data_IF_568865215055
#
_entry.id   IF_568865215055
#
_cell.length_a   1.000
_cell.length_b   1.000
_cell.length_c   1.000
_cell.angle_alpha   90.00
_cell.angle_beta   90.00
_cell.angle_gamma   90.00
#
_symmetry.space_group_name_H-M   'P 1'
#
loop_
_entity.id
_entity.type
_entity.pdbx_description
1 polymer ?
#
# COMPACT_ATOMS: atom_id res chain seq x y z
N UNK A 1 -8.39 41.96 27.40
CA UNK A 1 -7.78 41.53 25.89
C UNK A 1 -7.39 39.81 25.47
N UNK A 2 -8.21 39.63 24.60
CA UNK A 2 -8.31 38.29 23.63
C UNK A 2 -7.70 37.71 22.75
N UNK A 3 -7.28 36.94 23.58
CA UNK A 3 -6.78 35.84 22.50
C UNK A 3 -7.32 35.23 21.55
N UNK A 4 -6.52 34.71 20.30
CA UNK A 4 -7.14 34.07 19.50
C UNK A 4 -7.25 32.71 18.81
N UNK A 5 -8.14 31.65 18.94
CA UNK A 5 -7.91 30.65 18.79
C UNK A 5 -7.53 29.84 17.30
N UNK A 6 -6.05 29.04 17.57
CA UNK A 6 -6.06 28.74 16.73
C UNK A 6 -6.57 27.49 16.02
N UNK A 7 -6.78 27.17 14.77
CA UNK A 7 -7.55 26.64 14.69
C UNK A 7 -7.05 25.25 14.10
N UNK A 8 -7.93 24.12 14.27
CA UNK A 8 -6.89 22.48 14.67
C UNK A 8 -7.42 22.11 13.15
N UNK A 9 -8.21 22.82 11.96
CA UNK A 9 -8.64 21.97 10.90
C UNK A 9 -8.14 21.84 9.66
N UNK A 10 -6.36 22.10 9.76
CA UNK A 10 -5.40 22.08 8.77
C UNK A 10 -4.80 20.88 9.18
N UNK A 11 -4.69 19.95 10.01
CA UNK A 11 -4.24 18.78 10.67
C UNK A 11 -5.31 18.18 10.81
N UNK A 12 -6.63 18.05 11.02
CA UNK A 12 -7.46 17.22 10.35
C UNK A 12 -7.86 16.71 9.32
N UNK A 13 -8.02 18.31 7.92
CA UNK A 13 -7.87 17.85 7.06
C UNK A 13 -6.67 17.08 6.46
N UNK A 14 -5.25 17.49 6.81
CA UNK A 14 -4.13 16.64 6.55
C UNK A 14 -4.49 15.02 7.13
N UNK A 15 -5.05 14.20 7.89
CA UNK A 15 -5.38 13.35 8.35
C UNK A 15 -6.32 12.72 7.54
N UNK A 16 -7.29 13.56 7.42
CA UNK A 16 -8.42 12.83 6.36
C UNK A 16 -7.80 12.73 5.13
N UNK A 17 -7.26 13.61 4.53
CA UNK A 17 -6.81 13.61 2.86
C UNK A 17 -5.67 12.22 2.84
N UNK A 18 -4.88 12.45 4.07
CA UNK A 18 -3.89 10.91 4.34
C UNK A 18 -4.57 9.91 4.24
N UNK A 19 -5.96 9.53 4.83
CA UNK A 19 -6.52 8.24 4.91
C UNK A 19 -7.47 8.05 3.47
N UNK A 20 -7.37 9.21 2.52
CA UNK A 20 -8.89 9.36 1.12
C UNK A 20 -7.04 8.67 0.64
N UNK A 21 -6.09 9.43 0.58
CA UNK A 21 -4.94 8.82 -0.55
C UNK A 21 -4.48 7.20 0.07
N UNK A 22 -4.64 6.99 1.01
CA UNK A 22 -3.64 5.58 1.62
C UNK A 22 -4.64 4.45 0.95
N UNK A 23 -5.97 4.49 0.84
CA UNK A 23 -6.88 3.53 0.68
C UNK A 23 -6.45 3.07 -0.89
N UNK A 24 -6.74 4.02 -2.03
CA UNK A 24 -6.44 3.86 -3.20
C UNK A 24 -5.54 3.22 -3.71
N UNK A 25 -4.35 2.70 -3.23
CA UNK A 25 -3.22 1.78 -3.44
C UNK A 25 -3.98 0.83 -4.25
N UNK A 26 -4.29 -0.08 -4.68
CA UNK A 26 -4.21 -1.31 -5.40
C UNK A 26 -5.37 -1.54 -5.99
N UNK A 27 -5.29 -1.60 -7.60
CA UNK A 27 -6.74 -1.71 -8.39
C UNK A 27 -5.66 -2.39 -9.72
N UNK A 28 -6.54 -3.59 -9.86
CA UNK A 28 -6.72 -4.57 -11.20
C UNK A 28 -5.51 -5.70 -10.98
N UNK A 29 -6.13 -7.27 -11.03
CA UNK A 29 -6.42 -7.95 -11.98
C UNK A 29 -6.74 -9.13 -11.64
N UNK A 30 -7.17 -10.09 -12.96
CA UNK A 30 -8.39 -11.05 -12.72
C UNK A 30 -7.86 -12.48 -13.54
N UNK A 31 -8.73 -13.64 -12.92
CA UNK A 31 -8.61 -15.13 -13.45
C UNK A 31 -10.08 -14.95 -14.35
N UNK A 32 -10.34 -15.11 -15.39
CA UNK A 32 -12.06 -15.94 -15.93
C UNK A 32 -13.14 -15.82 -15.51
N UNK A 33 -14.03 -14.97 -16.54
CA UNK A 33 -15.33 -15.05 -16.84
C UNK A 33 -16.60 -15.49 -15.73
N UNK A 34 -17.56 -14.62 -15.73
CA UNK A 34 -18.65 -14.95 -15.85
C UNK A 34 -19.21 -13.99 -17.29
N UNK A 35 -19.76 -14.97 -17.95
CA UNK A 35 -20.49 -14.33 -18.98
C UNK A 35 -22.10 -13.88 -18.21
N UNK A 36 -22.21 -12.36 -18.44
CA UNK A 36 -23.67 -11.92 -18.62
C UNK A 36 -22.97 -10.94 -20.05
N UNK A 37 -24.52 -11.24 -21.06
CA UNK A 37 -24.60 -10.53 -22.24
C UNK A 37 -24.84 -9.00 -22.29
N UNK A 38 -24.05 -8.37 -22.75
CA UNK A 38 -24.04 -7.07 -23.06
C UNK A 38 -23.12 -6.93 -24.79
N UNK A 39 -24.33 -6.80 -25.79
CA UNK A 39 -23.66 -6.38 -27.16
C UNK A 39 -22.50 -5.61 -27.20
N UNK A 40 -21.21 -5.16 -27.13
CA UNK A 40 -20.52 -4.39 -27.26
C UNK A 40 -18.89 -4.99 -27.50
N UNK A 41 -18.16 -4.40 -28.61
CA UNK A 41 -17.05 -5.13 -29.44
C UNK A 41 -15.78 -5.81 -28.24
N UNK A 42 -16.07 -7.18 -28.25
CA UNK A 42 -15.24 -7.93 -27.63
C UNK A 42 -14.18 -8.15 -27.57
N UNK A 43 -13.30 -7.72 -26.46
CA UNK A 43 -11.79 -8.10 -26.58
C UNK A 43 -11.85 -8.91 -25.63
N UNK A 44 -11.66 -9.91 -25.87
CA UNK A 44 -11.22 -11.41 -25.23
C UNK A 44 -10.09 -10.82 -23.87
N UNK A 45 -9.67 -10.85 -23.11
CA UNK A 45 -8.59 -10.41 -22.31
C UNK A 45 -7.56 -11.37 -22.94
N UNK A 46 -6.22 -10.69 -23.12
CA UNK A 46 -5.25 -10.77 -23.45
C UNK A 46 -4.92 -12.06 -22.59
N UNK A 47 -4.35 -13.46 -23.29
CA UNK A 47 -3.85 -14.85 -22.69
C UNK A 47 -2.23 -14.07 -21.67
N UNK A 48 -1.60 -13.07 -22.19
CA UNK A 48 -0.94 -13.13 -21.14
C UNK A 48 -0.88 -11.91 -19.96
N UNK A 49 -2.27 -11.42 -20.14
CA UNK A 49 -2.54 -10.70 -18.82
C UNK A 49 -2.45 -11.58 -17.44
N UNK A 50 -3.11 -12.71 -17.27
CA UNK A 50 -2.98 -13.59 -16.07
C UNK A 50 -1.56 -13.74 -15.69
N UNK A 51 -0.24 -14.19 -16.39
CA UNK A 51 1.07 -14.45 -16.53
C UNK A 51 1.25 -12.78 -15.73
N UNK A 52 1.26 -11.75 -16.58
CA UNK A 52 2.01 -10.51 -16.26
C UNK A 52 1.66 -9.85 -14.50
N UNK A 53 0.08 -10.57 -14.33
CA UNK A 53 -0.52 -10.31 -13.07
C UNK A 53 0.17 -11.08 -11.80
N UNK A 54 0.24 -12.17 -11.90
CA UNK A 54 0.89 -13.43 -11.43
C UNK A 54 2.26 -12.33 -10.76
N UNK A 55 2.88 -12.14 -11.98
CA UNK A 55 4.65 -11.32 -11.79
C UNK A 55 4.21 -9.98 -11.08
N UNK A 56 3.48 -9.58 -10.84
CA UNK A 56 3.05 -7.96 -10.51
C UNK A 56 2.72 -8.37 -9.04
N UNK A 57 1.96 -9.24 -8.41
CA UNK A 57 1.34 -9.60 -7.29
C UNK A 57 2.87 -10.24 -6.47
N UNK A 58 3.73 -11.15 -7.37
CA UNK A 58 5.12 -11.19 -6.38
C UNK A 58 5.90 -10.46 -6.71
N UNK A 59 5.36 -8.83 -6.80
CA UNK A 59 6.23 -7.90 -6.70
C UNK A 59 7.44 -7.77 -7.93
N UNK A 60 6.97 -8.68 -9.00
CA UNK A 60 8.23 -9.00 -10.16
C UNK A 60 8.00 -7.89 -10.94
N UNK A 61 8.02 -6.43 -10.69
CA UNK A 61 7.13 -5.63 -11.27
C UNK A 61 7.76 -5.12 -12.68
N UNK A 62 9.73 -5.03 -12.79
CA UNK A 62 9.70 -4.83 -14.07
C UNK A 62 9.23 -5.90 -14.82
N UNK A 63 9.43 -7.38 -14.85
CA UNK A 63 8.71 -7.89 -15.48
C UNK A 63 7.46 -8.09 -15.88
N UNK A 64 6.56 -7.81 -14.86
CA UNK A 64 5.00 -7.34 -15.35
C UNK A 64 5.35 -6.41 -16.19
N UNK A 65 5.63 -4.92 -15.94
CA UNK A 65 5.62 -3.99 -16.82
C UNK A 65 5.95 -3.97 -18.16
N UNK A 66 7.05 -5.31 -18.69
CA UNK A 66 7.26 -5.57 -19.86
C UNK A 66 6.25 -6.37 -20.31
N UNK A 67 5.94 -6.94 -19.38
CA UNK A 67 4.50 -8.26 -20.14
C UNK A 67 3.52 -7.13 -20.72
N UNK A 68 2.66 -5.93 -19.60
CA UNK A 68 1.62 -5.10 -20.08
C UNK A 68 2.23 -4.39 -21.18
N UNK A 69 3.26 -3.79 -21.37
CA UNK A 69 3.88 -2.99 -22.32
C UNK A 69 3.04 -3.84 -23.52
N UNK A 70 3.93 -5.24 -23.72
CA UNK A 70 3.44 -6.01 -25.16
C UNK A 70 1.89 -6.06 -25.05
N UNK A 71 1.29 -6.27 -24.11
CA UNK A 71 -0.30 -5.99 -23.82
C UNK A 71 -0.83 -4.95 -24.91
N UNK A 72 -0.26 -3.75 -24.21
CA UNK A 72 -0.66 -2.57 -24.69
C UNK A 72 -0.50 -2.10 -26.16
N UNK A 73 0.76 -2.71 -26.56
CA UNK A 73 1.79 -2.32 -27.83
C UNK A 73 0.38 -3.56 -28.97
N UNK A 74 -0.06 -4.87 -28.79
CA UNK A 74 -0.67 -5.44 -29.10
C UNK A 74 -2.50 -4.63 -29.20
N UNK A 75 -2.94 -4.54 -28.41
CA UNK A 75 -4.66 -3.65 -27.94
C UNK A 75 -4.03 -2.41 -27.94
N UNK A 76 -3.64 -1.52 -28.80
CA UNK A 76 -3.22 0.04 -28.25
C UNK A 76 -4.20 1.20 -28.11
N UNK A 77 -5.75 0.69 -28.82
CA UNK A 77 -7.28 0.93 -28.31
C UNK A 77 -7.68 0.95 -26.83
N UNK A 78 -7.25 -0.20 -26.36
CA UNK A 78 -7.52 -0.98 -24.96
C UNK A 78 -7.28 -0.16 -24.03
N UNK A 79 -8.42 0.68 -23.11
CA UNK A 79 -7.96 1.65 -22.16
C UNK A 79 -7.95 0.43 -20.86
N UNK A 80 -7.96 -0.91 -20.87
CA UNK A 80 -7.81 -1.37 -19.84
C UNK A 80 -6.22 -2.14 -19.61
N UNK A 81 -5.68 -2.54 -21.21
CA UNK A 81 -4.14 -2.26 -21.20
C UNK A 81 -3.64 -1.75 -20.62
N UNK A 82 -4.21 -0.47 -21.05
CA UNK A 82 -2.91 1.09 -20.76
C UNK A 82 -3.19 1.31 -19.06
N UNK A 83 -4.61 1.15 -18.44
CA UNK A 83 -4.48 0.67 -16.78
C UNK A 83 -3.65 -0.29 -16.33
N UNK A 84 -3.51 -1.34 -16.80
CA UNK A 84 -2.94 -1.94 -16.31
C UNK A 84 -1.97 -1.77 -16.04
N UNK A 85 -1.00 -1.92 -17.37
CA UNK A 85 0.56 -1.31 -17.45
C UNK A 85 1.00 0.56 -16.33
N UNK A 86 -0.32 1.21 -16.25
CA UNK A 86 0.05 2.76 -15.26
C UNK A 86 -0.15 1.70 -13.82
N UNK A 87 -1.31 0.85 -13.72
CA UNK A 87 -0.84 0.35 -12.28
C UNK A 87 0.31 -0.37 -11.78
N UNK A 88 1.61 -1.33 -13.07
CA UNK A 88 2.62 -1.73 -12.76
C UNK A 88 3.41 -0.54 -12.36
N UNK A 89 3.21 0.41 -13.51
CA UNK A 89 4.24 1.66 -13.23
C UNK A 89 4.02 2.57 -11.71
N UNK A 90 3.03 2.66 -11.78
CA UNK A 90 2.80 3.28 -10.59
C UNK A 90 3.36 2.59 -8.83
N UNK A 91 2.56 1.49 -9.02
CA UNK A 91 3.08 0.48 -7.59
C UNK A 91 4.43 0.50 -7.69
N UNK A 92 5.29 -0.27 -8.72
CA UNK A 92 6.50 -0.42 -8.57
C UNK A 92 7.12 0.90 -7.46
N UNK A 93 6.63 2.23 -8.30
CA UNK A 93 7.06 3.43 -7.85
C UNK A 93 6.93 3.52 -6.48
N UNK A 94 5.92 3.68 -6.13
CA UNK A 94 5.37 3.51 -4.48
C UNK A 94 5.71 2.39 -3.50
N UNK A 95 6.79 1.44 -4.62
CA UNK A 95 7.89 0.43 -3.59
C UNK A 95 8.78 1.29 -3.56
N UNK A 96 9.84 1.54 -4.47
CA UNK A 96 10.81 2.42 -4.56
C UNK A 96 10.84 3.40 -3.60
N UNK A 97 9.81 4.46 -3.53
CA UNK A 97 9.69 5.37 -2.92
C UNK A 97 10.12 4.85 -1.46
N UNK A 98 9.88 3.49 -0.75
CA UNK A 98 9.33 3.28 0.57
C UNK A 98 7.77 3.60 1.05
N UNK A 99 7.14 4.09 0.08
CA UNK A 99 5.17 4.05 0.35
C UNK A 99 4.44 3.06 0.73
N UNK A 100 5.23 2.18 0.47
CA UNK A 100 4.66 0.59 -0.03
C UNK A 100 5.45 -0.06 1.40
N UNK A 101 5.46 0.09 2.73
CA UNK A 101 6.03 -0.03 4.29
C UNK A 101 5.14 -1.03 4.65
N UNK A 102 5.67 -2.05 5.31
CA UNK A 102 4.55 -2.78 6.17
C UNK A 102 5.20 -2.47 8.36
N UNK A 103 6.09 -1.75 7.77
CA UNK A 103 6.75 -2.19 8.99
C UNK A 103 6.92 -0.64 10.12
N UNK A 104 6.27 0.32 9.55
CA UNK A 104 6.13 1.28 10.77
C UNK A 104 4.61 1.64 11.66
N UNK A 105 4.35 0.14 11.35
CA UNK A 105 2.75 0.73 11.65
C UNK A 105 2.44 0.45 13.28
N UNK A 106 3.23 0.67 13.95
CA UNK A 106 2.25 0.53 15.60
C UNK A 106 0.79 1.52 15.09
N UNK A 107 0.66 2.27 14.16
CA UNK A 107 -0.60 3.16 14.09
C UNK A 107 -1.05 2.62 13.11
N UNK A 108 -1.72 1.34 12.53
CA UNK A 108 -2.84 1.23 11.86
C UNK A 108 -3.17 1.67 9.82
N UNK A 109 -1.61 1.35 9.29
CA UNK A 109 -1.91 1.44 8.26
C UNK A 109 -1.03 0.59 7.40
N UNK A 110 -1.26 0.56 5.83
CA UNK A 110 0.13 -0.31 5.04
C UNK A 110 0.94 0.46 3.82
N UNK A 111 0.64 2.24 4.31
CA UNK A 111 1.26 3.09 3.44
C UNK A 111 1.74 4.18 4.72
N UNK A 112 3.15 4.36 3.98
CA UNK A 112 3.92 5.10 5.23
C UNK A 112 4.53 6.59 5.08
N UNK A 113 5.27 6.91 5.22
CA UNK A 113 5.95 8.34 4.57
C UNK A 113 6.98 7.68 2.95
N UNK A 114 7.01 8.36 2.40
CA UNK A 114 7.98 7.97 1.39
C UNK A 114 9.60 8.29 1.98
N UNK A 115 10.65 7.46 1.57
CA UNK A 115 11.99 7.47 2.70
C UNK A 115 12.55 8.34 0.99
N UNK A 116 12.01 7.78 -0.17
CA UNK A 116 12.55 8.79 -1.35
C UNK A 116 12.20 9.64 -2.42
N UNK A 117 12.25 10.46 -2.94
CA UNK A 117 11.67 11.13 -3.95
C UNK A 117 11.46 10.12 -5.10
N UNK A 118 10.25 10.28 -5.94
CA UNK A 118 10.07 9.55 -7.06
C UNK A 118 11.07 10.11 -8.17
N UNK A 119 11.23 9.32 -8.94
CA UNK A 119 12.12 9.40 -9.88
C UNK A 119 11.12 10.57 -11.15
N UNK A 120 11.89 11.43 -11.60
CA UNK A 120 11.39 12.00 -12.39
C UNK A 120 11.00 11.57 -13.99
N UNK A 121 11.35 10.65 -14.52
CA UNK A 121 10.93 9.90 -15.67
C UNK A 121 9.98 9.23 -15.47
N UNK A 122 9.77 8.31 -13.78
CA UNK A 122 8.74 7.65 -13.62
C UNK A 122 7.34 8.09 -13.79
N UNK A 123 7.75 9.61 -13.06
CA UNK A 123 6.34 10.83 -13.03
C UNK A 123 6.01 11.22 -14.12
N UNK A 124 7.10 11.11 -15.46
CA UNK A 124 6.67 11.90 -16.65
C UNK A 124 5.53 10.75 -17.06
N UNK A 125 6.14 9.22 -16.83
CA UNK A 125 5.59 8.04 -17.68
C UNK A 125 3.96 7.98 -17.12
N UNK A 126 4.24 8.24 -15.86
CA UNK A 126 2.77 7.77 -15.14
C UNK A 126 1.95 9.06 -15.72
N UNK A 127 2.11 10.44 -16.08
CA UNK A 127 1.42 11.16 -16.63
C UNK A 127 0.78 11.19 -18.03
N UNK A 128 1.88 10.38 -18.91
CA UNK A 128 1.91 10.38 -20.34
C UNK A 128 0.91 9.10 -20.29
N UNK A 129 0.57 7.99 -19.46
CA UNK A 129 -0.50 6.53 -19.43
C UNK A 129 -1.54 7.31 -19.05
N UNK A 130 -1.44 8.29 -17.55
CA UNK A 130 -2.81 8.79 -17.59
C UNK A 130 -3.40 9.45 -19.15
N UNK A 131 -2.64 10.28 -19.37
CA UNK A 131 -3.20 11.22 -20.39
C UNK A 131 -3.67 10.35 -21.17
N UNK A 132 -2.85 8.70 -21.49
CA UNK A 132 -2.78 8.45 -22.94
C UNK A 132 -4.42 7.30 -22.21
N UNK A 133 -4.54 6.99 -21.31
CA UNK A 133 -6.18 6.45 -20.95
C UNK A 133 -7.36 6.94 -21.38
N UNK A 134 -7.08 8.63 -20.85
CA UNK A 134 -8.42 9.21 -20.38
C UNK A 134 -8.45 10.19 -21.93
N UNK A 135 -7.86 9.98 -22.82
CA UNK A 135 -8.27 9.98 -24.20
C UNK A 135 -9.19 8.97 -24.72
N UNK A 136 -8.42 7.79 -24.41
CA UNK A 136 -9.16 6.45 -24.74
C UNK A 136 -10.56 6.20 -24.35
N UNK A 137 -10.77 6.36 -22.98
CA UNK A 137 -11.70 6.42 -22.47
C UNK A 137 -13.18 7.78 -22.69
N UNK A 138 -12.44 9.24 -23.18
CA UNK A 138 -12.69 10.40 -23.38
C UNK A 138 -14.04 9.96 -24.71
N UNK A 139 -12.75 9.44 -25.81
CA UNK A 139 -13.39 8.62 -27.07
C UNK A 139 -14.60 8.00 -27.14
N UNK A 140 -14.40 7.02 -26.28
CA UNK A 140 -15.16 5.96 -26.23
C UNK A 140 -16.58 6.65 -25.45
N UNK A 141 -16.20 7.50 -24.95
CA UNK A 141 -17.55 7.87 -23.86
C UNK A 141 -18.40 8.97 -24.62
N UNK A 142 -17.78 9.55 -25.69
CA UNK A 142 -18.36 10.36 -26.38
C UNK A 142 -19.25 9.44 -27.74
N UNK A 143 -18.77 8.42 -27.78
CA UNK A 143 -19.85 7.68 -28.64
C UNK A 143 -20.78 6.69 -28.04
N UNK A 144 -20.51 6.44 -26.97
CA UNK A 144 -21.95 5.75 -26.08
C UNK A 144 -21.61 6.31 -24.46
N UNK A 145 -22.13 7.41 -24.33
CA UNK A 145 -21.99 7.73 -22.75
C UNK A 145 -22.42 6.93 -21.48
N UNK A 146 -23.01 6.26 -21.54
CA UNK A 146 -23.26 5.05 -20.87
C UNK A 146 -22.47 3.30 -21.19
N UNK A 147 -21.59 3.60 -22.15
CA UNK A 147 -20.28 2.68 -22.06
C UNK A 147 -19.85 1.96 -20.30
N UNK A 148 -20.28 1.02 -20.25
CA UNK A 148 -20.22 0.23 -18.65
C UNK A 148 -18.67 0.28 -18.64
N UNK A 149 -18.13 -0.63 -19.69
CA UNK A 149 -16.32 -0.65 -19.61
C UNK A 149 -15.85 0.78 -19.62
N UNK A 150 -16.04 1.67 -20.45
CA UNK A 150 -15.23 3.19 -20.57
C UNK A 150 -15.03 3.56 -18.76
N UNK A 151 -16.77 3.98 -18.61
CA UNK A 151 -17.17 4.48 -17.29
C UNK A 151 -16.51 3.54 -16.35
N UNK A 152 -16.51 2.09 -16.06
CA UNK A 152 -15.30 1.67 -15.70
C UNK A 152 -13.60 1.61 -15.58
N UNK A 153 -13.21 2.07 -16.59
CA UNK A 153 -12.09 2.12 -16.72
C UNK A 153 -11.35 3.68 -16.81
N UNK A 154 -12.09 4.49 -16.82
CA UNK A 154 -12.03 6.12 -16.35
C UNK A 154 -12.41 6.03 -15.20
N UNK A 155 -13.10 5.33 -14.10
CA UNK A 155 -12.94 5.53 -12.56
C UNK A 155 -11.61 4.60 -12.32
N UNK A 156 -10.73 3.68 -12.73
CA UNK A 156 -10.12 3.06 -12.70
C UNK A 156 -8.46 4.24 -12.88
N UNK A 157 -8.68 4.76 -14.02
CA UNK A 157 -7.64 5.72 -14.33
C UNK A 157 -7.73 7.05 -12.91
N UNK A 158 -8.96 7.79 -12.74
CA UNK A 158 -9.04 8.42 -11.43
C UNK A 158 -8.67 8.22 -10.65
N UNK A 159 -8.77 6.67 -9.82
CA UNK A 159 -8.41 6.15 -8.86
C UNK A 159 -6.77 5.87 -8.58
N UNK A 160 -6.15 5.81 -9.99
CA UNK A 160 -5.20 5.56 -9.60
C UNK A 160 -4.29 6.99 -9.73
N UNK A 161 -4.62 7.73 -10.39
CA UNK A 161 -4.32 9.30 -10.95
C UNK A 161 -4.20 9.99 -9.11
N UNK A 162 -5.36 9.52 -8.06
CA UNK A 162 -5.82 10.56 -6.71
C UNK A 162 -4.45 9.49 -6.24
N UNK A 163 -4.23 8.27 -6.21
CA UNK A 163 -2.73 7.79 -5.54
C UNK A 163 -1.93 8.61 -6.01
N UNK A 164 -1.33 8.71 -7.32
CA UNK A 164 -0.19 9.47 -7.55
C UNK A 164 0.02 10.96 -7.24
N UNK A 165 -1.11 11.81 -7.19
CA UNK A 165 -1.48 13.28 -6.83
C UNK A 165 -1.01 13.17 -5.62
N UNK A 166 -1.71 12.39 -4.69
CA UNK A 166 -1.77 12.60 -3.28
C UNK A 166 -0.34 11.95 -2.50
N UNK A 167 -0.20 11.02 -2.69
CA UNK A 167 1.72 9.96 -2.64
C UNK A 167 2.78 10.72 -3.32
N UNK A 168 2.76 10.97 -4.11
CA UNK A 168 3.83 11.63 -4.94
C UNK A 168 3.80 12.86 -5.27
N UNK A 169 2.73 13.85 -5.77
CA UNK A 169 2.94 14.81 -5.80
C UNK A 169 2.47 15.67 -4.46
N UNK A 170 1.76 14.77 -3.17
CA UNK A 170 1.24 16.04 -2.23
C UNK A 170 0.31 16.89 -2.68
N UNK A 171 -0.02 17.10 -3.96
CA UNK A 171 -1.47 17.47 -4.46
C UNK A 171 -2.95 17.23 -3.69
N UNK A 172 -2.94 17.47 -2.56
CA UNK A 172 -4.74 16.83 -2.06
C UNK A 172 -5.50 17.39 -2.42
N UNK A 173 -6.01 18.31 -3.22
CA UNK A 173 -7.42 18.88 -3.95
C UNK A 173 -7.15 17.78 -5.47
N UNK A 174 -6.42 17.53 -5.91
CA UNK A 174 -6.66 16.91 -7.15
C UNK A 174 -6.30 15.62 -6.77
N UNK A 175 -5.88 14.76 -5.66
CA UNK A 175 -6.52 13.96 -5.73
C UNK A 175 -7.41 13.45 -4.84
N UNK A 176 -8.16 14.34 -3.45
CA UNK A 176 -9.77 14.40 -3.70
C UNK A 176 -10.79 14.53 -5.14
N UNK A 177 -10.54 15.02 -5.57
CA UNK A 177 -11.48 15.43 -7.23
C UNK A 177 -10.94 14.42 -8.30
N UNK A 178 -10.15 13.36 -8.52
CA UNK A 178 -9.87 12.25 -9.00
C UNK A 178 -10.72 11.50 -8.08
N UNK A 179 -10.21 11.27 -6.58
CA UNK A 179 -10.97 10.20 -5.96
C UNK A 179 -12.75 10.28 -5.95
N UNK A 180 -12.94 11.12 -6.44
CA UNK A 180 -14.92 11.85 -6.06
C UNK A 180 -15.00 11.33 -7.49
N UNK A 181 -14.55 11.36 -8.67
CA UNK A 181 -14.79 11.66 -9.71
C UNK A 181 -14.84 9.79 -10.37
N UNK A 182 -13.87 9.01 -9.51
CA UNK A 182 -13.52 7.62 -9.89
C UNK A 182 -14.77 6.86 -9.24
N UNK A 183 -15.04 7.34 -7.65
CA UNK A 183 -16.54 6.89 -7.14
C UNK A 183 -17.29 7.18 -7.65
N UNK A 184 -17.79 8.41 -8.66
CA UNK A 184 -19.17 8.48 -9.41
C UNK A 184 -18.80 7.91 -10.45
N UNK A 185 -18.43 7.41 -11.31
CA UNK A 185 -17.88 6.31 -12.55
C UNK A 185 -18.18 4.93 -12.09
N UNK A 186 -17.52 4.81 -10.86
CA UNK A 186 -18.21 3.37 -10.86
C UNK A 186 -19.36 3.19 -10.24
N UNK A 187 -19.99 3.94 -9.57
CA UNK A 187 -21.34 4.01 -8.91
C UNK A 187 -22.37 4.34 -10.02
N UNK A 188 -21.80 4.25 -10.91
CA UNK A 188 -22.25 4.68 -12.44
C UNK A 188 -22.47 3.28 -13.33
N UNK A 189 -21.56 2.87 -13.31
CA UNK A 189 -21.23 1.56 -13.74
C UNK A 189 -22.02 0.48 -12.20
N UNK A 190 -22.24 0.20 -11.66
CA UNK A 190 -23.02 -0.64 -10.76
C UNK A 190 -24.39 0.03 -10.84
N UNK A 191 -25.01 1.25 -11.16
CA UNK A 191 -26.45 1.62 -11.44
C UNK A 191 -26.67 1.10 -12.88
N UNK A 192 -26.27 1.04 -14.07
CA UNK A 192 -26.25 0.44 -15.01
C UNK A 192 -25.85 -0.99 -15.43
N UNK A 193 -25.24 -1.42 -14.51
CA UNK A 193 -24.82 -3.20 -14.31
C UNK A 193 -24.31 -3.34 -12.69
N UNK A 194 -25.18 -4.23 -12.01
CA UNK A 194 -25.44 -3.98 -10.41
C UNK A 194 -24.24 -5.14 -10.50
N UNK A 195 -24.32 -5.76 -11.72
CA UNK A 195 -23.34 -7.75 -11.28
C UNK A 195 -21.94 -6.92 -12.00
N UNK A 196 -21.76 -5.87 -12.07
CA UNK A 196 -20.36 -5.76 -12.15
C UNK A 196 -19.35 -5.48 -11.16
N UNK A 197 -18.81 -6.27 -10.42
CA UNK A 197 -18.68 -6.97 -9.38
C UNK A 197 -17.24 -5.95 -9.10
N UNK A 198 -16.32 -5.70 -10.01
CA UNK A 198 -15.12 -5.20 -9.94
C UNK A 198 -15.22 -3.50 -10.05
N UNK A 199 -16.56 -2.89 -9.95
CA UNK A 199 -16.60 -1.64 -9.19
C UNK A 199 -17.33 -1.54 -8.18
N UNK A 200 -17.21 -2.67 -7.51
CA UNK A 200 -17.76 -2.05 -6.24
C UNK A 200 -16.35 -1.68 -5.22
N UNK A 201 -14.92 -2.53 -5.59
CA UNK A 201 -13.63 -2.08 -4.96
C UNK A 201 -14.00 -0.81 -4.52
N UNK A 202 -13.60 0.33 -5.12
CA UNK A 202 -13.52 1.72 -5.16
C UNK A 202 -15.26 1.91 -4.39
N UNK A 203 -15.96 1.80 -4.47
CA UNK A 203 -17.06 2.26 -4.08
C UNK A 203 -17.29 1.65 -2.39
N UNK A 204 -17.00 0.62 -2.50
CA UNK A 204 -16.75 -0.31 -0.94
C UNK A 204 -15.99 0.44 -0.33
N UNK A 205 -14.22 0.71 -0.57
CA UNK A 205 -13.45 1.39 -0.29
C UNK A 205 -14.08 3.15 0.45
N UNK A 206 -14.68 3.57 -0.73
CA UNK A 206 -15.52 4.73 -0.48
C UNK A 206 -16.30 5.38 0.77
N UNK A 207 -17.15 3.82 0.71
CA UNK A 207 -18.35 3.71 1.77
C UNK A 207 -17.71 3.64 2.92
N UNK A 208 -16.37 2.60 3.32
CA UNK A 208 -15.64 2.55 4.44
C UNK A 208 -15.34 3.61 5.13
N UNK A 209 -14.20 4.78 4.18
CA UNK A 209 -13.78 5.69 4.41
C UNK A 209 -14.85 6.85 4.94
N UNK A 210 -15.80 6.92 4.56
CA UNK A 210 -16.55 7.87 4.51
C UNK A 210 -17.76 7.61 5.67
N UNK A 211 -17.87 6.24 6.38
CA UNK A 211 -18.22 5.50 7.56
C UNK A 211 -17.69 5.43 8.33
N UNK A 212 -16.45 5.84 8.48
CA UNK A 212 -15.29 5.89 9.15
C UNK A 212 -15.23 7.57 9.46
N UNK A 213 -15.90 8.35 9.08
CA UNK A 213 -15.30 9.76 9.64
C UNK A 213 -15.92 10.38 11.02
N UNK A 214 -15.64 11.01 11.58
CA UNK A 214 -16.28 11.87 12.79
C UNK A 214 -17.12 11.99 12.65
N UNK A 215 -18.45 11.91 13.35
CA UNK A 215 -19.91 12.32 13.20
C UNK A 215 -19.72 13.86 12.49
N UNK A 216 -19.09 14.90 13.09
CA UNK A 216 -19.04 15.98 12.56
C UNK A 216 -18.62 16.25 11.48
N UNK A 217 -17.62 16.14 10.67
CA UNK A 217 -16.97 15.76 9.46
C UNK A 217 -17.55 15.14 8.53
N UNK A 218 -18.48 14.24 8.86
CA UNK A 218 -19.48 13.15 7.77
C UNK A 218 -20.53 14.20 7.65
N UNK A 219 -21.16 15.38 8.62
CA UNK A 219 -22.55 15.96 8.32
C UNK A 219 -21.94 17.24 7.29
N UNK A 220 -20.82 17.22 7.42
CA UNK A 220 -19.81 18.59 6.62
C UNK A 220 -19.58 18.53 4.63
N UNK A 221 -19.43 17.07 4.52
CA UNK A 221 -19.31 16.06 3.38
C UNK A 221 -20.49 15.68 3.26
N UNK A 222 -21.52 15.55 4.02
CA UNK A 222 -22.87 15.26 3.50
C UNK A 222 -23.56 16.09 2.99
N UNK A 223 -23.24 17.66 3.33
CA UNK A 223 -23.82 18.79 2.72
C UNK A 223 -23.37 18.95 1.19
N UNK A 224 -22.37 18.40 1.10
CA UNK A 224 -21.83 18.34 -0.81
C UNK A 224 -21.72 17.35 -1.45
N UNK A 225 -22.69 16.32 -0.74
CA UNK A 225 -23.33 14.99 -1.55
C UNK A 225 -22.22 13.63 -1.19
N UNK A 226 -21.61 14.11 -0.31
CA UNK A 226 -20.29 12.72 -0.20
C UNK A 226 -21.26 12.24 1.20
N UNK A 227 -21.26 10.71 1.08
CA UNK A 227 -21.91 10.06 2.01
C UNK A 227 -21.42 8.68 2.05
N UNK A 228 -21.21 7.43 2.94
CA UNK A 228 -21.09 6.25 3.51
C UNK A 228 -21.19 5.80 4.31
N UNK A 229 -21.23 4.18 4.30
CA UNK A 229 -21.33 3.27 5.40
C UNK A 229 -20.03 2.31 5.49
N UNK A 230 -19.62 2.12 6.74
CA UNK A 230 -18.66 1.07 6.87
C UNK A 230 -19.24 -0.55 6.75
N UNK A 231 -20.54 -0.46 6.93
CA UNK A 231 -21.42 -2.04 6.92
C UNK A 231 -20.90 -2.15 5.64
N UNK A 232 -21.82 -1.10 4.20
CA UNK A 232 -21.56 -1.38 3.10
C UNK A 232 -20.41 -1.49 2.74
N UNK A 233 -19.52 -0.71 2.99
CA UNK A 233 -17.77 -0.86 2.31
C UNK A 233 -17.48 -1.89 2.55
N UNK A 234 -17.49 -2.59 3.98
CA UNK A 234 -17.22 -4.40 4.13
C UNK A 234 -17.97 -5.05 3.08
N UNK A 235 -19.15 -4.53 3.25
CA UNK A 235 -20.34 -6.06 2.41
C UNK A 235 -19.44 -5.66 0.72
N UNK A 236 -19.30 -4.50 0.00
CA UNK A 236 -18.69 -4.29 -1.10
C UNK A 236 -17.46 -5.51 -1.36
N UNK A 237 -16.77 -5.20 -0.14
CA UNK A 237 -14.99 -5.27 -0.42
C UNK A 237 -15.35 -6.98 -0.48
N UNK A 238 -16.21 -7.41 0.65
CA UNK A 238 -16.11 -8.87 0.91
C UNK A 238 -16.68 -9.48 -0.50
N UNK A 239 -17.53 -9.07 -0.93
CA UNK A 239 -18.37 -9.11 -2.37
C UNK A 239 -17.23 -9.63 -3.48
N UNK A 240 -16.23 -8.54 -3.53
CA UNK A 240 -14.82 -8.52 -4.38
C UNK A 240 -14.14 -9.27 -4.22
N UNK A 241 -13.41 -9.69 -2.56
CA UNK A 241 -12.66 -10.55 -2.24
C UNK A 241 -12.96 -11.80 -2.40
N UNK A 242 -14.04 -12.67 -2.37
CA UNK A 242 -14.75 -13.96 -2.95
C UNK A 242 -14.83 -14.50 -3.74
N UNK A 243 -15.29 -12.96 -5.08
CA UNK A 243 -15.66 -13.10 -6.15
C UNK A 243 -14.43 -13.55 -7.34
N UNK A 244 -14.91 -13.68 -8.38
CA UNK A 244 -14.09 -13.74 -9.71
C UNK A 244 -13.57 -13.17 -10.25
N UNK A 245 -13.97 -11.89 -9.95
CA UNK A 245 -13.18 -10.33 -10.38
C UNK A 245 -11.77 -10.31 -10.67
N UNK A 246 -11.09 -9.04 -11.45
CA UNK A 246 -10.32 -8.78 -11.47
C UNK A 246 -9.59 -8.33 -10.49
N UNK A 247 -10.72 -7.34 -9.39
CA UNK A 247 -10.20 -6.54 -8.04
C UNK A 247 -9.89 -7.76 -7.04
N UNK A 248 -10.04 -8.78 -7.16
CA UNK A 248 -10.03 -10.09 -6.16
C UNK A 248 -9.16 -9.62 -5.03
N UNK A 249 -7.77 -9.84 -5.91
CA UNK A 249 -6.61 -9.66 -5.16
C UNK A 249 -6.43 -8.54 -4.02
N UNK A 250 -6.81 -7.29 -4.97
CA UNK A 250 -6.70 -6.29 -4.65
C UNK A 250 -7.58 -5.63 -3.42
N UNK A 251 -8.96 -6.06 -3.53
CA UNK A 251 -9.84 -6.28 -2.26
C UNK A 251 -9.46 -6.86 -1.62
N UNK A 252 -9.13 -8.29 -1.31
CA UNK A 252 -8.44 -9.15 -0.26
C UNK A 252 -7.27 -7.93 0.50
N UNK A 253 -6.69 -7.29 -0.37
CA UNK A 253 -5.44 -6.44 0.66
C UNK A 253 -6.31 -4.93 1.14
N UNK A 254 -6.97 -4.55 0.65
CA UNK A 254 -7.64 -3.15 0.85
C UNK A 254 -8.69 -3.71 2.13
N UNK A 255 -9.75 -4.96 1.86
CA UNK A 255 -10.00 -5.82 3.17
C UNK A 255 -9.39 -5.83 4.11
N UNK A 256 -8.39 -6.26 4.34
CA UNK A 256 -7.09 -6.83 5.58
C UNK A 256 -6.79 -5.63 5.87
N UNK A 257 -6.38 -4.35 5.38
CA UNK A 257 -5.76 -3.08 5.77
C UNK A 257 -7.25 -2.89 6.56
N UNK A 258 -8.83 -2.95 5.86
CA UNK A 258 -9.72 -2.04 6.92
C UNK A 258 -10.14 -2.78 8.26
N UNK A 259 -9.92 -4.41 8.36
CA UNK A 259 -10.15 -5.39 9.26
C UNK A 259 -9.24 -5.03 10.21
N UNK A 260 -7.65 -4.75 9.70
CA UNK A 260 -6.62 -4.35 10.85
C UNK A 260 -7.34 -3.26 11.99
N UNK A 261 -7.58 -2.39 10.90
CA UNK A 261 -8.06 -1.00 11.73
C UNK A 261 -9.37 -1.28 12.51
N UNK A 262 -10.26 -1.99 12.20
CA UNK A 262 -11.13 -2.77 13.16
C UNK A 262 -11.20 -3.87 13.81
N UNK A 263 -9.60 -3.89 14.55
CA UNK A 263 -8.94 -4.97 14.84
C UNK A 263 -9.38 -6.08 14.97
N UNK A 264 -10.15 -6.48 13.47
CA UNK A 264 -10.90 -8.13 13.44
C UNK A 264 -9.41 -8.81 12.66
N UNK A 265 -8.16 -8.85 13.66
CA UNK A 265 -6.91 -9.33 13.29
C UNK A 265 -7.16 -10.76 12.22
N UNK A 266 -8.20 -11.44 13.11
CA UNK A 266 -8.52 -13.21 12.82
C UNK A 266 -8.86 -12.97 11.32
N UNK A 267 -9.50 -12.51 10.68
CA UNK A 267 -10.14 -12.28 9.50
C UNK A 267 -8.80 -11.68 8.69
N UNK A 268 -8.34 -10.73 8.66
CA UNK A 268 -7.56 -9.96 8.07
C UNK A 268 -6.38 -11.45 8.05
N UNK A 269 -5.80 -11.85 8.72
CA UNK A 269 -4.88 -12.91 9.10
C UNK A 269 -4.67 -13.86 8.04
N UNK A 270 -6.24 -14.31 7.71
CA UNK A 270 -6.58 -15.20 6.93
C UNK A 270 -6.02 -15.16 5.21
N UNK A 271 -6.71 -13.74 5.14
CA UNK A 271 -6.96 -13.26 4.30
C UNK A 271 -5.13 -13.05 3.61
N UNK A 272 -4.27 -12.80 4.74
CA UNK A 272 -2.61 -12.62 4.58
C UNK A 272 -1.94 -13.63 3.71
N UNK A 273 -2.88 -14.82 4.76
CA UNK A 273 -1.84 -16.15 4.76
C UNK A 273 -2.35 -17.19 3.42
N UNK A 274 -3.93 -16.64 3.05
CA UNK A 274 -4.13 -17.18 1.46
C UNK A 274 -3.11 -16.34 0.81
N UNK A 275 -2.99 -15.00 0.85
CA UNK A 275 -2.32 -14.20 -0.41
C UNK A 275 -0.60 -14.63 -0.41
N UNK A 276 0.05 -14.68 0.96
CA UNK A 276 1.02 -15.14 0.93
C UNK A 276 1.58 -16.58 0.50
N UNK A 277 0.46 -17.32 0.29
CA UNK A 277 0.45 -18.67 -0.08
C UNK A 277 0.49 -18.36 -2.05
N UNK A 278 -0.13 -17.76 -2.14
CA UNK A 278 -0.59 -17.64 -3.55
C UNK A 278 0.81 -17.15 -4.08
N UNK A 279 1.20 -16.13 -3.61
CA UNK A 279 2.41 -14.99 -4.34
C UNK A 279 3.44 -15.90 -3.41
N UNK A 280 4.42 -16.25 -3.29
CA UNK A 280 5.51 -16.67 -2.25
C UNK A 280 6.49 -15.90 -2.31
N UNK A 281 6.59 -15.19 -3.36
CA UNK A 281 7.86 -14.38 -3.61
C UNK A 281 7.51 -12.71 -3.50
N UNK A 282 6.61 -12.07 -2.96
CA UNK A 282 5.40 -10.48 -2.47
C UNK A 282 5.89 -11.41 -0.67
N UNK A 283 7.12 -10.52 -0.08
CA UNK A 283 7.67 -10.78 0.97
C UNK A 283 6.65 -9.81 1.97
N UNK A 284 5.83 -8.84 1.54
CA UNK A 284 5.10 -8.01 2.32
C UNK A 284 3.68 -8.59 2.63
N UNK A 285 3.33 -9.15 1.83
CA UNK A 285 1.65 -10.16 2.61
C UNK A 285 2.27 -11.32 3.73
N UNK A 286 3.88 -11.96 3.32
CA UNK A 286 4.13 -13.11 4.65
C UNK A 286 4.72 -12.29 5.92
N UNK A 287 5.36 -11.01 5.64
CA UNK A 287 5.62 -10.09 6.96
C UNK A 287 4.38 -9.54 7.46
N UNK A 288 3.18 -8.97 6.62
CA UNK A 288 1.71 -8.60 7.16
C UNK A 288 1.16 -10.00 8.19
N UNK A 289 1.07 -10.82 7.45
CA UNK A 289 0.74 -11.98 8.12
C UNK A 289 1.37 -12.51 9.60
N UNK A 290 2.71 -11.98 9.65
CA UNK A 290 3.34 -12.23 10.70
C UNK A 290 3.47 -10.67 11.91
N UNK A 291 2.98 -9.83 11.33
CA UNK A 291 2.53 -8.66 11.81
C UNK A 291 1.22 -8.67 12.59
N UNK A 292 -0.24 -9.37 11.82
CA UNK A 292 -1.35 -9.75 12.24
C UNK A 292 -0.97 -11.08 13.46
N UNK A 293 -0.17 -12.13 12.90
CA UNK A 293 0.10 -12.81 14.17
C UNK A 293 0.11 -11.91 15.93
N UNK A 294 1.44 -11.08 15.52
CA UNK A 294 1.63 -10.52 16.89
C UNK A 294 0.76 -9.56 17.35
N UNK A 295 -0.09 -8.76 16.65
CA UNK A 295 -1.36 -8.30 17.20
C UNK A 295 -2.84 -8.64 18.02
N UNK A 296 -2.60 -10.28 17.24
CA UNK A 296 -3.34 -11.35 18.12
C UNK A 296 -2.89 -11.81 19.43
N UNK A 297 -1.42 -11.20 19.67
CA UNK A 297 -0.38 -12.42 20.71
C UNK A 297 -0.16 -13.42 20.58
N UNK A 298 -0.22 -13.77 19.06
CA UNK A 298 0.73 -15.18 18.79
C UNK A 298 1.96 -14.73 18.47
N UNK A 299 2.49 -14.72 20.06
CA UNK A 299 3.88 -14.06 19.55
C UNK A 299 5.11 -15.34 18.90
N UNK A 300 5.02 -15.97 19.83
CA UNK A 300 5.89 -17.46 18.88
C UNK A 300 5.66 -17.38 17.43
N UNK A 301 4.86 -17.44 16.32
CA UNK A 301 4.01 -17.27 15.37
C UNK A 301 4.61 -16.05 14.74
N UNK A 302 4.49 -14.80 15.37
CA UNK A 302 4.85 -13.87 14.51
C UNK A 302 6.55 -13.84 14.62
N UNK A 303 6.75 -14.16 15.43
CA UNK A 303 8.43 -14.25 15.75
C UNK A 303 8.92 -15.29 14.90
N UNK A 304 8.23 -16.64 14.72
CA UNK A 304 8.98 -17.61 13.79
C UNK A 304 8.76 -16.89 12.04
N UNK A 305 7.68 -16.50 11.74
CA UNK A 305 7.49 -15.66 10.66
C UNK A 305 8.15 -15.09 10.20
N UNK A 306 8.58 -14.01 10.67
CA UNK A 306 9.93 -13.05 10.98
C UNK A 306 11.47 -13.52 10.42
N UNK A 307 11.30 -14.47 11.11
CA UNK A 307 12.63 -15.12 10.18
C UNK A 307 12.42 -15.90 9.54
N UNK A 308 11.47 -16.74 9.63
CA UNK A 308 11.30 -16.96 7.60
C UNK A 308 11.15 -16.55 6.53
N UNK A 309 10.65 -15.08 6.64
CA UNK A 309 10.50 -13.72 5.79
C UNK A 309 12.37 -13.76 5.42
N UNK A 310 12.94 -13.25 6.81
CA UNK A 310 14.28 -13.32 6.71
C UNK A 310 15.27 -14.00 6.09
N UNK A 311 15.06 -15.24 6.56
CA UNK A 311 15.55 -16.88 5.82
C UNK A 311 15.06 -16.75 4.23
N UNK A 312 14.09 -16.32 3.68
CA UNK A 312 14.01 -16.82 2.73
C UNK A 312 14.84 -15.36 1.61
N UNK A 313 14.47 -14.39 2.23
CA UNK A 313 15.50 -13.27 1.32
C UNK A 313 17.03 -13.43 1.14
N UNK A 314 17.31 -14.36 2.69
CA UNK A 314 19.09 -14.74 2.57
C UNK A 314 19.05 -15.63 1.41
N UNK A 315 18.00 -16.73 1.51
CA UNK A 315 18.32 -17.44 0.04
C UNK A 315 17.75 -17.16 -1.18
N UNK A 316 18.12 -15.82 -1.47
CA UNK A 316 17.53 -14.95 -2.86
C UNK A 316 16.09 -14.94 -3.03
N UNK A 317 15.09 -15.56 -2.50
CA UNK A 317 13.25 -15.80 -3.05
C UNK A 317 13.03 -14.31 -3.35
N UNK A 318 13.49 -13.21 -2.44
CA UNK A 318 13.23 -11.84 -2.77
C UNK A 318 13.84 -10.95 -3.74
N UNK A 319 15.13 -11.71 -4.61
CA UNK A 319 15.83 -10.72 -5.09
C UNK A 319 16.39 -9.56 -4.57
N UNK A 320 16.23 -7.94 -4.81
CA UNK A 320 16.28 -7.09 -4.47
C UNK A 320 15.76 -6.52 -3.57
N UNK A 321 14.52 -7.11 -3.20
CA UNK A 321 12.91 -6.31 -2.70
C UNK A 321 13.82 -6.21 -1.14
N UNK A 322 13.08 -5.51 -0.26
CA UNK A 322 13.27 -4.91 1.14
C UNK A 322 12.61 -6.44 2.16
N UNK A 323 13.05 -7.13 2.52
CA UNK A 323 12.75 -7.84 3.07
C UNK A 323 13.86 -7.85 4.56
N UNK A 324 14.61 -7.60 4.74
CA UNK A 324 14.91 -6.78 5.91
C UNK A 324 14.29 -5.87 7.11
N UNK A 325 12.93 -5.51 6.49
CA UNK A 325 12.14 -5.32 7.53
C UNK A 325 11.33 -6.30 8.10
N UNK A 326 11.53 -7.29 7.74
CA UNK A 326 11.37 -8.90 8.61
C UNK A 326 12.05 -8.80 10.01
N UNK A 327 13.33 -8.68 9.85
CA UNK A 327 14.21 -9.06 10.93
C UNK A 327 13.87 -7.20 11.82
N UNK A 328 13.61 -5.97 10.82
CA UNK A 328 12.90 -5.27 12.06
C UNK A 328 11.85 -5.32 13.05
N UNK A 329 11.24 -6.00 12.28
CA UNK A 329 9.73 -5.89 12.92
C UNK A 329 10.45 -7.45 13.69
N UNK A 330 11.24 -8.25 13.93
CA UNK A 330 11.68 -9.15 14.85
C UNK A 330 12.19 -8.17 16.60
N UNK A 331 13.36 -7.61 15.68
CA UNK A 331 13.66 -6.66 16.64
C UNK A 331 12.78 -6.13 17.81
N UNK A 332 11.61 -5.26 16.96
CA UNK A 332 10.31 -4.94 17.75
C UNK A 332 9.88 -5.33 18.24
N UNK A 333 9.83 -6.62 18.12
CA UNK A 333 8.73 -7.89 18.63
C UNK A 333 9.58 -8.05 20.39
N UNK A 334 10.87 -8.58 20.10
CA UNK A 334 11.57 -8.88 21.27
C UNK A 334 11.78 -7.65 22.34
N UNK A 335 12.34 -6.75 21.65
CA UNK A 335 12.37 -5.31 22.43
C UNK A 335 10.89 -5.16 23.27
N UNK A 336 10.01 -5.37 22.80
CA UNK A 336 8.31 -5.60 23.37
C UNK A 336 8.20 -6.31 24.35
N UNK A 337 9.57 -7.73 24.64
CA UNK A 337 9.21 -8.52 25.14
C UNK A 337 10.81 -8.52 26.64
N UNK A 338 11.13 -7.33 26.73
CA UNK A 338 12.67 -7.48 27.01
C UNK A 338 13.61 -8.24 27.09
N UNK A 339 13.30 -8.95 26.05
CA UNK A 339 14.83 -9.87 25.60
C UNK A 339 15.62 -8.78 24.31
N UNK A 340 16.33 -8.22 25.02
CA UNK A 340 16.97 -6.96 24.55
C UNK A 340 18.37 -7.66 23.92
N UNK A 341 18.79 -8.91 24.10
CA UNK A 341 19.62 -9.45 23.59
C UNK A 341 19.15 -9.94 21.77
N UNK A 342 18.22 -10.57 22.33
CA UNK A 342 17.57 -10.83 20.91
C UNK A 342 17.19 -10.04 20.15
N UNK A 343 16.46 -8.92 20.84
CA UNK A 343 16.42 -7.48 19.92
C UNK A 343 17.80 -7.22 19.40
N UNK A 344 18.66 -7.24 20.10
CA UNK A 344 19.83 -6.25 19.46
C UNK A 344 20.58 -7.54 18.50
N UNK A 345 20.33 -8.58 18.44
CA UNK A 345 20.92 -9.45 17.60
C UNK A 345 20.06 -9.73 16.07
N UNK A 346 18.69 -9.26 16.24
CA UNK A 346 17.80 -9.13 15.32
C UNK A 346 17.59 -8.03 14.53
N UNK A 347 18.04 -6.83 15.22
CA UNK A 347 18.29 -5.50 14.39
C UNK A 347 19.87 -5.43 14.00
N UNK A 348 20.59 -6.33 14.57
CA UNK A 348 21.77 -6.33 13.33
C UNK A 348 21.57 -7.28 11.97
N UNK A 349 20.86 -8.26 11.82
CA UNK A 349 20.35 -8.49 10.70
C UNK A 349 20.38 -7.53 9.42
N UNK A 350 19.10 -6.44 9.88
CA UNK A 350 19.19 -5.65 9.26
C UNK A 350 20.38 -4.97 8.21
N UNK A 351 21.89 -5.02 8.82
CA UNK A 351 22.83 -4.62 8.18
C UNK A 351 23.23 -5.78 7.50
N UNK A 352 23.08 -6.88 7.43
CA UNK A 352 24.01 -8.19 7.12
C UNK A 352 22.62 -8.41 5.55
N UNK A 353 21.71 -7.49 5.28
CA UNK A 353 20.83 -7.52 3.81
C UNK A 353 21.95 -6.86 2.80
N UNK A 354 22.01 -7.34 1.56
CA UNK A 354 22.48 -6.90 0.33
C UNK A 354 22.56 -5.31 0.33
N UNK A 355 21.32 -4.79 0.42
CA UNK A 355 21.65 -3.31 -0.25
C UNK A 355 19.70 -3.03 1.19
N UNK A 356 20.53 -2.49 2.40
CA UNK A 356 19.35 -2.73 3.59
C UNK A 356 18.79 -0.98 2.90
N UNK A 357 17.05 -0.63 3.01
CA UNK A 357 17.09 1.27 3.06
C UNK A 357 17.98 1.29 3.75
N UNK A 358 18.42 2.67 3.99
CA UNK A 358 18.71 3.34 4.36
C UNK A 358 18.40 3.84 6.09
N UNK A 359 17.11 4.39 5.78
CA UNK A 359 16.40 4.80 6.95
C UNK A 359 16.16 3.56 7.93
N UNK A 360 15.80 2.30 7.20
CA UNK A 360 15.43 1.07 7.83
C UNK A 360 16.86 0.94 8.35
N UNK A 361 17.86 0.78 8.18
CA UNK A 361 19.11 0.74 8.02
C UNK A 361 19.86 1.86 9.80
N UNK A 362 19.62 2.99 9.69
CA UNK A 362 19.45 3.89 10.50
C UNK A 362 18.67 3.33 11.78
N UNK A 363 17.51 3.57 11.72
CA UNK A 363 16.85 2.83 12.60
C UNK A 363 16.92 2.05 13.21
N UNK A 364 17.53 0.35 12.17
CA UNK A 364 17.70 -0.60 13.23
C UNK A 364 18.82 -0.31 14.06
N UNK A 365 20.56 0.22 13.30
CA UNK A 365 21.06 0.64 14.32
C UNK A 365 20.71 1.60 15.85
N UNK A 366 20.11 2.23 15.61
CA UNK A 366 19.49 3.28 16.88
C UNK A 366 19.13 2.24 17.65
N UNK A 367 18.22 1.38 17.62
CA UNK A 367 17.39 1.16 18.38
C UNK A 367 18.52 -0.68 18.88
N UNK A 368 19.04 -1.01 18.01
CA UNK A 368 20.64 -2.11 18.73
C UNK A 368 21.37 -1.22 19.60
N UNK A 369 21.57 -0.44 19.56
CA UNK A 369 22.55 0.77 20.39
C UNK A 369 21.37 1.06 21.75
N UNK A 370 20.52 0.97 21.43
CA UNK A 370 19.98 1.33 23.13
C UNK A 370 19.76 0.28 23.45
N UNK A 371 19.13 -1.32 22.93
CA UNK A 371 19.71 -2.46 23.61
C UNK A 371 21.19 -3.18 23.89
N UNK A 372 22.12 -2.76 23.43
CA UNK A 372 22.95 -2.70 24.10
C UNK A 372 23.63 -2.18 25.16
N UNK A 373 22.84 -0.44 25.41
CA UNK A 373 23.36 0.26 26.45
C UNK A 373 22.32 -0.43 27.75
N UNK A 374 21.47 -1.03 27.55
CA UNK A 374 20.24 -1.50 28.18
C UNK A 374 20.69 -3.31 29.05
N UNK A 375 21.58 -3.47 28.04
CA UNK A 375 23.25 -5.16 28.34
C UNK A 375 23.63 -4.25 28.58
N UNK A 376 24.38 -3.28 29.50
CA UNK A 376 25.39 -2.74 29.77
C UNK A 376 26.51 -2.75 29.19
N UNK A 377 26.46 -2.93 27.79
CA UNK A 377 27.58 -3.20 26.41
C UNK A 377 27.54 -1.96 26.04
N UNK A 378 28.26 -0.68 26.47
CA UNK A 378 28.14 0.36 26.14
C UNK A 378 29.61 0.60 24.65
N UNK A 379 30.34 -0.08 24.55
CA UNK A 379 31.25 -0.29 23.76
C UNK A 379 30.78 -0.60 22.08
N UNK A 380 29.56 -1.55 22.78
CA UNK A 380 29.00 -2.03 21.09
C UNK A 380 27.86 -0.99 20.93
N UNK A 381 27.19 -0.58 22.05
CA UNK A 381 26.00 0.50 21.87
C UNK A 381 27.08 1.81 21.04
N UNK A 382 27.91 2.37 21.63
CA UNK A 382 28.66 3.25 20.86
C UNK A 382 28.98 2.88 19.45
N UNK A 383 29.72 1.83 18.83
CA UNK A 383 29.71 1.45 17.21
C UNK A 383 27.93 1.41 16.62
N UNK A 384 27.46 1.25 17.43
CA UNK A 384 26.23 0.97 16.70
C UNK A 384 25.31 2.91 16.71
N UNK A 385 25.60 3.65 17.13
CA UNK A 385 25.56 5.11 17.56
C UNK A 385 26.34 5.44 16.65
N UNK A 386 27.45 5.12 16.22
CA UNK A 386 28.70 6.16 15.23
C UNK A 386 28.08 5.22 13.91
N UNK A 387 27.74 4.52 13.49
CA UNK A 387 27.40 3.71 12.69
C UNK A 387 25.67 4.41 11.97
N UNK A 388 24.82 5.17 12.92
CA UNK A 388 23.73 5.97 12.68
C UNK A 388 24.22 7.37 12.08
N UNK A 389 25.18 7.86 12.36
CA UNK A 389 26.12 9.05 12.32
C UNK A 389 26.93 8.51 10.75
N UNK A 390 27.14 7.55 10.81
CA UNK A 390 27.95 7.95 9.31
C UNK A 390 26.78 7.50 7.97
N UNK A 391 25.70 6.46 8.58
CA UNK A 391 24.53 6.60 7.42
C UNK A 391 24.27 7.95 6.80
N UNK A 392 23.72 8.65 7.70
CA UNK A 392 23.36 10.05 7.30
C UNK A 392 23.46 11.06 8.74
N UNK A 393 24.08 11.78 8.97
CA UNK A 393 24.20 12.73 9.73
C UNK A 393 23.03 13.72 10.42
N UNK A 394 22.53 13.95 8.95
CA UNK A 394 21.13 15.15 9.00
C UNK A 394 20.05 14.62 9.71
N UNK A 395 19.76 13.48 10.24
CA UNK A 395 18.71 13.15 10.00
C UNK A 395 18.19 13.24 11.55
N UNK A 396 16.84 13.31 12.27
CA UNK A 396 16.82 12.91 13.58
C UNK A 396 16.93 11.98 14.72
N UNK A 397 16.98 10.49 13.43
CA UNK A 397 17.59 9.40 14.36
C UNK A 397 19.50 9.74 14.72
N UNK A 398 19.82 10.46 13.61
CA UNK A 398 21.18 11.09 14.16
C UNK A 398 21.62 11.64 15.32
N UNK A 399 20.61 12.79 15.57
CA UNK A 399 19.99 13.30 16.50
C UNK A 399 20.15 12.73 17.78
N UNK A 400 19.33 11.69 17.47
CA UNK A 400 19.09 10.77 18.66
C UNK A 400 20.37 9.86 19.35
N UNK A 401 20.96 9.39 17.98
CA UNK A 401 22.29 8.80 18.59
C UNK A 401 23.28 9.90 19.55
N UNK A 402 23.38 10.74 18.40
CA UNK A 402 24.10 11.88 19.33
C UNK A 402 23.75 11.92 21.05
N UNK A 403 22.38 12.06 21.22
CA UNK A 403 22.59 12.29 22.77
C UNK A 403 22.73 10.65 23.36
N UNK A 404 22.34 9.61 22.83
CA UNK A 404 23.11 8.67 23.38
C UNK A 404 24.39 8.30 23.17
N UNK A 405 25.39 9.13 22.72
CA UNK A 405 26.57 8.59 22.72
C UNK A 405 26.73 9.65 24.01
N UNK A 406 26.54 10.63 24.40
CA UNK A 406 26.59 11.50 25.74
C UNK A 406 26.18 11.28 26.55
N UNK A 407 25.42 10.17 26.72
CA UNK A 407 24.28 9.44 28.26
C UNK A 407 23.82 8.42 27.80
N UNK A 408 23.61 7.10 27.95
CA UNK A 408 23.91 5.90 27.73
C UNK A 408 22.24 6.31 27.84
N UNK A 409 21.60 4.97 27.23
CA UNK A 409 20.13 5.17 26.77
C UNK A 409 19.39 4.29 28.22
N UNK A 410 18.15 4.89 28.31
CA UNK A 410 17.82 3.77 29.75
C UNK A 410 16.00 3.66 29.70
N UNK A 411 15.56 3.22 30.14
CA UNK A 411 14.03 2.72 30.25
C UNK A 411 13.15 3.69 31.01
#
# INVERSE_FOLDING_TARGET
MTKPRRVPSARLAAILLGWIAAVFCMTAIARAQIRLASDGPNATPDPARDSAFDHFYNMEYDRAAQEFERIVEKHPNDAFAVNHLLTSVLIHELYRMGAMNTGEYANDSFIGQAHHPADPKVKERIKQLVARAQRLEEEQLKGNPDDVDALYCRGVTRAQFAVYTALVERAWFSALRNAVGARHDHERVLELNPNYLDAKLVVGAHNYVMGSLPWSVKVAVALVGLSGSKEKGFQYLREVANGTGENTVDAKVVLSLFLRRERNFDEARSIMHDLAARYPKDYLFALEESNLQRALGHLQEAAAGYRRVWQMGREGKFGNLHYEMAAWGLGELLRSRKDYSGAASAYELVNEAPDPDSETRQKANLAAGEMYDLLQRRELAMKKYQTVLAENSGTPLAEEARKHIKEAYRE
#
